data_IF_793798991156
#
_entry.id   IF_793798991156
#
_cell.length_a   1.000
_cell.length_b   1.000
_cell.length_c   1.000
_cell.angle_alpha   90.00
_cell.angle_beta   90.00
_cell.angle_gamma   90.00
#
_symmetry.space_group_name_H-M   'P 1'
#
loop_
_entity.id
_entity.type
_entity.pdbx_description
1 polymer ?
#
# COMPACT_ATOMS: atom_id res chain seq x y z
N UNK A 1 26.13 9.79 18.59
CA UNK A 1 25.99 7.89 17.43
C UNK A 1 24.75 8.16 16.47
N UNK A 2 24.14 9.30 16.81
CA UNK A 2 23.40 9.79 14.92
C UNK A 2 24.31 10.64 14.55
N UNK A 3 25.25 11.78 15.17
CA UNK A 3 26.22 12.45 14.68
C UNK A 3 27.60 11.53 13.70
N UNK A 4 27.64 10.66 14.56
CA UNK A 4 29.17 9.69 14.43
C UNK A 4 27.90 8.91 12.74
N UNK A 5 26.89 8.63 12.43
CA UNK A 5 26.14 8.02 11.50
C UNK A 5 26.13 9.28 10.44
N UNK A 6 25.80 10.38 10.40
CA UNK A 6 25.69 11.21 9.88
C UNK A 6 27.12 11.55 9.53
N UNK A 7 28.10 11.79 9.88
CA UNK A 7 29.77 12.12 9.47
C UNK A 7 29.86 11.10 8.60
N UNK A 8 29.69 9.54 8.90
CA UNK A 8 30.24 8.44 7.81
C UNK A 8 29.52 8.45 7.02
N UNK A 9 28.19 9.10 6.80
CA UNK A 9 27.28 9.37 5.55
C UNK A 9 27.92 9.88 4.86
N UNK A 10 28.03 11.25 5.21
CA UNK A 10 28.48 12.11 4.53
C UNK A 10 30.24 12.34 3.72
N UNK A 11 31.00 11.38 4.70
CA UNK A 11 32.04 10.52 4.00
C UNK A 11 31.85 9.85 2.85
N UNK A 12 30.85 8.87 3.12
CA UNK A 12 30.75 7.58 2.29
C UNK A 12 30.03 8.33 0.69
N UNK A 13 29.25 9.49 1.01
CA UNK A 13 28.56 9.73 -0.29
C UNK A 13 29.48 10.80 -1.27
N UNK A 14 30.42 11.05 -0.91
CA UNK A 14 31.86 11.26 -2.32
C UNK A 14 31.75 10.49 -2.99
N UNK A 15 31.84 9.03 -3.13
CA UNK A 15 32.67 8.37 -3.09
C UNK A 15 31.97 7.11 -4.61
N UNK A 16 30.43 7.23 -4.46
CA UNK A 16 29.11 6.79 -5.85
C UNK A 16 29.09 5.34 -5.46
N UNK A 17 27.41 5.89 -6.48
CA UNK A 17 26.75 4.76 -6.44
C UNK A 17 25.78 3.53 -5.75
N UNK A 18 26.48 3.54 -4.54
CA UNK A 18 25.80 2.40 -3.49
C UNK A 18 25.04 3.18 -1.92
N UNK A 19 24.44 4.43 -2.88
CA UNK A 19 23.55 5.11 -1.81
C UNK A 19 22.46 4.15 -1.12
N UNK A 20 21.72 3.54 -1.59
CA UNK A 20 20.49 2.79 -1.29
C UNK A 20 21.16 1.91 -0.46
N UNK A 21 22.45 1.26 -0.52
CA UNK A 21 22.07 -0.45 0.23
C UNK A 21 23.03 0.57 1.27
N UNK A 22 24.35 1.60 1.08
CA UNK A 22 24.75 2.38 2.27
C UNK A 22 23.35 2.47 2.95
N UNK A 23 22.36 3.15 2.79
CA UNK A 23 21.20 3.67 3.59
C UNK A 23 20.90 2.20 4.32
N UNK A 24 20.53 1.39 3.50
CA UNK A 24 19.66 0.15 4.25
C UNK A 24 20.93 -0.28 5.58
N UNK A 25 22.03 -0.62 4.84
CA UNK A 25 22.84 -0.83 5.74
C UNK A 25 23.51 -0.05 7.45
N UNK A 26 23.52 1.10 7.20
CA UNK A 26 23.69 2.00 8.15
C UNK A 26 22.17 1.83 9.06
N UNK A 27 20.94 2.63 8.54
CA UNK A 27 20.08 2.34 9.27
C UNK A 27 19.66 1.04 9.84
N UNK A 28 19.69 -0.38 9.23
CA UNK A 28 19.60 -1.20 9.96
C UNK A 28 20.26 -1.93 11.02
N UNK A 29 20.78 -1.60 11.66
CA UNK A 29 21.51 -1.54 12.58
C UNK A 29 21.00 -0.88 14.04
N UNK A 30 20.86 0.79 13.09
CA UNK A 30 19.82 1.32 14.40
C UNK A 30 18.37 0.87 14.86
N UNK A 31 17.89 0.58 13.62
CA UNK A 31 16.13 0.31 13.28
C UNK A 31 16.05 -1.12 13.68
N UNK A 32 16.82 -2.36 13.88
CA UNK A 32 16.64 -3.70 14.48
C UNK A 32 17.83 -3.65 16.10
N UNK A 33 17.88 -2.86 16.69
CA UNK A 33 18.92 -2.25 18.11
C UNK A 33 17.91 -3.17 18.75
N UNK A 34 17.85 -3.33 20.02
CA UNK A 34 16.96 -3.56 21.38
C UNK A 34 16.32 -2.44 21.94
N UNK A 35 16.71 -1.03 21.89
CA UNK A 35 16.04 0.01 21.71
C UNK A 35 14.53 -0.12 20.82
N UNK A 36 14.93 -0.53 19.62
CA UNK A 36 13.51 -0.29 18.64
C UNK A 36 12.75 -1.59 18.32
N UNK A 37 12.79 -2.45 19.24
CA UNK A 37 11.95 -3.92 19.62
C UNK A 37 10.79 -4.24 18.72
N UNK A 38 10.10 -2.70 19.19
CA UNK A 38 8.70 -2.65 18.50
C UNK A 38 8.25 -2.42 17.37
N UNK A 39 9.24 -2.11 16.42
CA UNK A 39 9.52 -2.50 14.99
C UNK A 39 9.30 -3.93 14.20
N UNK A 40 10.15 -5.05 15.54
CA UNK A 40 9.98 -6.09 15.01
C UNK A 40 8.56 -6.96 14.67
N UNK A 41 7.55 -6.13 14.83
CA UNK A 41 6.43 -6.60 13.98
C UNK A 41 5.82 -5.51 13.09
N UNK A 42 6.49 -4.20 12.30
CA UNK A 42 6.03 -3.47 11.99
C UNK A 42 5.05 -4.14 10.44
N UNK A 43 5.55 -5.51 9.79
CA UNK A 43 4.37 -6.02 8.91
C UNK A 43 3.12 -6.42 9.26
N UNK A 44 3.10 -6.20 10.54
CA UNK A 44 2.00 -6.43 10.83
C UNK A 44 0.61 -5.37 10.60
N UNK A 45 0.78 -4.51 10.65
CA UNK A 45 0.59 -2.89 10.29
C UNK A 45 0.70 -2.37 8.66
N UNK A 46 1.21 -3.43 7.77
CA UNK A 46 1.13 -2.72 6.51
C UNK A 46 0.22 -3.05 5.95
N UNK A 47 -1.05 -4.13 6.02
CA UNK A 47 -2.06 -4.49 5.91
C UNK A 47 -3.09 -3.49 5.66
N UNK A 48 -3.51 -2.62 7.35
CA UNK A 48 -4.29 -1.71 7.04
C UNK A 48 -4.14 -0.72 6.89
N UNK A 49 -2.84 -0.07 7.05
CA UNK A 49 -1.90 1.35 6.29
C UNK A 49 -2.49 1.26 4.75
N UNK A 50 -2.08 -0.27 4.08
CA UNK A 50 -2.32 -0.22 2.44
C UNK A 50 -4.13 -0.01 1.81
N UNK A 51 -5.08 -0.63 3.55
CA UNK A 51 -6.43 -0.17 2.95
C UNK A 51 -6.42 1.17 3.06
N UNK A 52 -6.13 2.25 4.51
CA UNK A 52 -6.31 3.08 4.66
C UNK A 52 -6.23 4.30 3.28
N UNK A 53 -4.90 4.06 2.67
CA UNK A 53 -4.37 4.74 2.11
C UNK A 53 -4.81 4.39 0.56
N UNK A 54 -5.05 2.83 0.41
CA UNK A 54 -6.39 2.80 -0.97
C UNK A 54 -7.62 3.28 -0.89
N UNK A 55 -8.51 3.45 0.40
CA UNK A 55 -9.42 4.72 0.79
C UNK A 55 -9.41 6.13 0.44
N UNK A 56 -8.19 6.63 0.51
CA UNK A 56 -7.94 8.14 0.75
C UNK A 56 -7.49 8.73 -0.99
N UNK A 57 -6.69 7.59 -1.53
CA UNK A 57 -6.45 7.74 -3.10
C UNK A 57 -7.65 7.50 -4.05
N UNK A 58 -8.76 6.92 -3.33
CA UNK A 58 -10.08 6.55 -3.87
C UNK A 58 -10.82 7.90 -3.87
N UNK A 59 -11.11 8.61 -2.35
CA UNK A 59 -11.35 9.91 -2.31
C UNK A 59 -11.00 10.88 -3.19
N UNK A 60 -9.80 11.03 -3.20
CA UNK A 60 -8.65 12.02 -4.24
C UNK A 60 -8.89 11.55 -5.77
N UNK A 61 -9.24 10.70 -6.13
CA UNK A 61 -9.47 10.41 -7.62
C UNK A 61 -11.31 11.11 -7.87
N UNK A 62 -11.94 10.78 -6.53
CA UNK A 62 -13.74 10.58 -6.90
C UNK A 62 -13.69 12.43 -7.07
N UNK A 63 -13.09 13.61 -6.21
CA UNK A 63 -13.00 14.69 -6.31
C UNK A 63 -12.42 15.21 -7.36
N UNK A 64 -11.40 14.26 -7.96
CA UNK A 64 -10.59 15.33 -9.31
C UNK A 64 -11.87 15.19 -10.73
N UNK A 65 -12.33 14.02 -10.58
CA UNK A 65 -13.66 14.01 -11.28
C UNK A 65 -14.72 14.71 -11.49
N UNK A 66 -15.02 15.32 -10.39
CA UNK A 66 -16.12 16.31 -9.91
C UNK A 66 -15.99 17.69 -10.12
N UNK A 67 -14.84 18.46 -10.78
CA UNK A 67 -14.23 19.80 -11.01
C UNK A 67 -13.22 20.36 -9.96
N UNK A 68 -11.89 20.13 -10.40
CA UNK A 68 -11.02 21.18 -10.13
C UNK A 68 -9.77 20.39 -10.47
N UNK A 69 -8.87 21.27 -11.29
CA UNK A 69 -7.60 20.62 -11.98
C UNK A 69 -6.34 21.25 -11.01
N UNK A 70 -6.58 21.63 -10.00
CA UNK A 70 -5.48 22.14 -8.94
C UNK A 70 -4.99 21.30 -7.64
N UNK A 71 -4.10 20.86 -7.61
CA UNK A 71 -3.56 19.54 -6.46
C UNK A 71 -3.87 18.00 -7.28
N UNK A 72 -3.61 17.66 -8.18
CA UNK A 72 -3.51 16.61 -8.76
C UNK A 72 -2.08 16.45 -8.56
N UNK A 73 -1.71 16.07 -7.38
CA UNK A 73 -0.97 15.19 -6.61
C UNK A 73 -1.39 14.43 -6.48
N UNK A 74 -1.66 13.64 -7.68
CA UNK A 74 -1.60 11.82 -7.97
C UNK A 74 -0.19 11.31 -7.47
N UNK A 75 -0.81 10.68 -6.40
CA UNK A 75 0.82 9.31 -5.68
C UNK A 75 1.07 8.66 -6.37
N UNK A 76 2.59 9.19 -6.90
CA UNK A 76 3.35 8.08 -7.74
C UNK A 76 3.96 7.13 -6.94
N UNK A 77 3.90 5.66 -6.85
CA UNK A 77 4.89 5.33 -6.23
C UNK A 77 5.74 5.51 -4.44
N UNK A 78 5.77 6.68 -3.92
CA UNK A 78 6.11 7.57 -2.81
C UNK A 78 5.71 6.90 -1.26
N UNK A 79 4.91 6.10 -1.48
CA UNK A 79 3.81 5.50 -0.10
C UNK A 79 4.07 3.83 -0.37
N UNK A 80 4.15 3.33 -1.54
CA UNK A 80 4.78 1.98 -1.62
C UNK A 80 6.45 1.79 -1.79
N UNK A 81 7.15 2.83 -2.40
CA UNK A 81 7.92 2.84 -2.30
C UNK A 81 8.52 3.03 -0.52
N UNK A 82 8.25 3.65 -0.02
CA UNK A 82 8.65 3.95 2.20
C UNK A 82 7.87 2.67 2.53
N UNK A 83 7.11 1.99 2.14
CA UNK A 83 6.25 0.66 2.89
C UNK A 83 7.68 -0.61 2.60
N UNK A 84 8.21 -0.38 1.49
CA UNK A 84 9.03 -1.45 0.79
C UNK A 84 10.26 -1.44 1.31
N UNK A 85 10.83 -0.03 1.44
CA UNK A 85 12.04 0.32 1.98
C UNK A 85 12.11 -0.18 3.42
N UNK A 86 10.89 0.00 4.04
CA UNK A 86 10.48 0.02 5.91
C UNK A 86 10.73 -1.73 5.88
N UNK A 87 10.57 -2.54 5.24
CA UNK A 87 10.20 -3.97 5.27
C UNK A 87 11.27 -4.51 5.13
N UNK A 88 12.29 -3.96 3.78
CA UNK A 88 13.90 -4.25 3.32
C UNK A 88 14.47 -3.82 4.82
N UNK A 89 14.72 -2.67 5.19
CA UNK A 89 15.92 -2.24 6.38
C UNK A 89 15.00 -3.26 7.33
N UNK A 90 14.12 -3.58 7.85
CA UNK A 90 13.45 -4.73 8.91
C UNK A 90 13.51 -5.66 8.73
N UNK A 91 14.08 -6.19 7.51
CA UNK A 91 14.07 -7.90 7.07
C UNK A 91 12.71 -8.24 7.20
N UNK A 92 11.23 -7.84 6.95
CA UNK A 92 10.44 -8.65 7.11
C UNK A 92 9.40 -8.80 6.35
N UNK A 93 10.36 -9.09 5.06
CA UNK A 93 9.48 -9.81 3.78
C UNK A 93 8.81 -11.04 3.82
N UNK A 94 9.21 -12.21 4.24
CA UNK A 94 9.57 -13.71 4.86
C UNK A 94 7.50 -13.29 6.00
N UNK A 95 7.66 -12.69 6.65
CA UNK A 95 6.95 -12.20 7.97
C UNK A 95 5.82 -11.93 6.99
N UNK A 96 5.89 -10.48 6.63
CA UNK A 96 4.94 -10.01 5.65
C UNK A 96 4.29 -11.08 4.71
N UNK A 97 4.97 -11.84 4.00
CA UNK A 97 4.23 -12.71 2.88
C UNK A 97 3.37 -14.19 3.70
N UNK A 98 3.90 -14.09 4.98
CA UNK A 98 3.31 -15.22 5.72
C UNK A 98 2.03 -14.82 6.15
N UNK A 99 1.71 -13.62 5.59
CA UNK A 99 0.22 -12.78 6.35
C UNK A 99 -0.65 -13.32 5.43
N UNK A 100 -0.30 -13.92 4.15
CA UNK A 100 -1.04 -13.91 2.92
C UNK A 100 -2.39 -13.06 2.72
N UNK A 101 -1.72 -11.69 2.71
CA UNK A 101 -2.58 -10.93 2.80
C UNK A 101 -3.34 -10.20 1.40
N UNK A 102 -2.45 -10.29 0.40
CA UNK A 102 -2.59 -10.35 -1.23
C UNK A 102 -3.81 -11.34 -1.40
N UNK A 103 -4.29 -12.46 -1.14
CA UNK A 103 -4.48 -13.66 -1.15
C UNK A 103 -5.95 -13.61 -0.55
N UNK A 104 -5.69 -13.02 0.40
CA UNK A 104 -7.38 -12.33 1.26
C UNK A 104 -7.97 -11.36 0.67
N UNK A 105 -7.31 -10.36 0.19
CA UNK A 105 -7.78 -9.55 -0.87
C UNK A 105 -8.61 -9.98 -1.68
N UNK A 106 -7.86 -10.49 -2.57
CA UNK A 106 -8.46 -11.37 -3.66
C UNK A 106 -9.83 -12.02 -3.84
N UNK A 107 -9.75 -12.84 -2.88
CA UNK A 107 -10.87 -13.39 -1.75
C UNK A 107 -12.04 -12.62 -1.44
N UNK A 108 -11.51 -11.56 -0.80
CA UNK A 108 -12.70 -10.92 -0.27
C UNK A 108 -13.62 -10.13 -1.17
N UNK A 109 -12.44 -9.37 -2.27
CA UNK A 109 -13.05 -8.75 -3.87
C UNK A 109 -13.80 -9.61 -4.37
N UNK A 110 -13.42 -11.09 -4.30
CA UNK A 110 -14.14 -12.21 -5.46
C UNK A 110 -15.40 -12.04 -4.65
N UNK A 111 -15.66 -12.45 -3.27
CA UNK A 111 -16.88 -12.84 -2.50
C UNK A 111 -17.69 -11.54 -3.18
N UNK A 112 -17.45 -10.08 -2.72
CA UNK A 112 -18.12 -9.12 -2.80
C UNK A 112 -18.63 -9.03 -4.37
N UNK A 113 -17.81 -9.20 -5.36
CA UNK A 113 -18.52 -9.59 -6.82
C UNK A 113 -19.42 -10.69 -6.48
N UNK A 114 -18.82 -11.42 -6.62
CA UNK A 114 -20.24 -12.92 -6.28
C UNK A 114 -21.51 -12.61 -5.40
N UNK A 115 -21.55 -11.86 -4.61
CA UNK A 115 -22.57 -11.09 -3.94
C UNK A 115 -23.44 -10.90 -4.88
N UNK A 116 -22.79 -9.21 -4.97
CA UNK A 116 -24.09 -8.47 -6.63
C UNK A 116 -23.68 -9.20 -7.43
N UNK A 117 -23.38 -10.02 -7.97
CA UNK A 117 -23.66 -10.95 -8.56
C UNK A 117 -25.02 -11.74 -8.72
N UNK A 118 -24.92 -12.67 -7.56
CA UNK A 118 -26.36 -12.92 -7.35
C UNK A 118 -27.50 -12.01 -6.76
N UNK A 119 -27.07 -10.91 -6.18
CA UNK A 119 -28.49 -10.06 -5.97
C UNK A 119 -29.09 -9.59 -7.75
N UNK A 120 -28.19 -9.26 -8.34
CA UNK A 120 -28.51 -9.27 -9.76
C UNK A 120 -29.66 -9.65 -10.94
N UNK A 121 -28.69 -11.62 -10.03
CA UNK A 121 -29.74 -12.67 -10.75
C UNK A 121 -31.08 -12.42 -10.06
N UNK A 122 -31.26 -12.39 -8.64
CA UNK A 122 -32.28 -12.79 -8.57
C UNK A 122 -33.49 -11.59 -8.03
N UNK A 123 -32.79 -10.10 -8.45
CA UNK A 123 -34.00 -9.29 -8.88
C UNK A 123 -34.61 -9.06 -10.37
N UNK A 124 -35.83 -9.07 -9.95
CA UNK A 124 -36.76 -8.81 -11.35
C UNK A 124 -36.84 -7.86 -11.63
N UNK A 125 -36.44 -6.72 -10.96
CA UNK A 125 -36.68 -5.04 -11.55
C UNK A 125 -35.60 -4.30 -12.38
N UNK A 126 -36.02 -3.97 -13.93
CA UNK A 126 -35.11 -3.33 -14.54
C UNK A 126 -34.16 -2.02 -13.61
N UNK A 127 -34.74 -1.33 -13.30
CA UNK A 127 -34.32 -0.71 -12.17
C UNK A 127 -32.86 -1.02 -11.57
N UNK A 128 -33.08 -2.02 -10.56
CA UNK A 128 -32.24 -2.43 -9.42
C UNK A 128 -31.10 -3.30 -10.48
N UNK A 129 -31.52 -4.20 -11.72
CA UNK A 129 -30.66 -4.61 -12.38
C UNK A 129 -29.34 -3.47 -13.15
N UNK A 130 -29.96 -2.21 -13.51
CA UNK A 130 -29.00 -1.24 -14.14
C UNK A 130 -28.31 -0.12 -12.49
N UNK A 131 -28.96 -0.12 -11.56
CA UNK A 131 -27.74 0.01 -10.53
C UNK A 131 -26.77 -1.12 -10.11
N UNK A 132 -27.14 -2.46 -10.10
CA UNK A 132 -26.02 -3.38 -10.05
C UNK A 132 -25.04 -3.64 -11.12
N UNK A 133 -25.24 -2.92 -12.28
CA UNK A 133 -24.31 -2.82 -13.32
C UNK A 133 -23.10 -2.03 -13.01
N UNK A 134 -23.86 -0.68 -12.32
CA UNK A 134 -22.99 0.58 -12.19
C UNK A 134 -22.45 -0.06 -10.93
N UNK A 135 -22.67 -0.83 -9.52
CA UNK A 135 -21.67 -1.34 -8.62
C UNK A 135 -20.84 -2.67 -9.24
N UNK A 136 -20.93 -3.11 -10.05
CA UNK A 136 -19.83 -4.29 -10.55
C UNK A 136 -19.06 -3.45 -11.44
N UNK A 137 -18.68 -2.60 -12.14
CA UNK A 137 -17.99 -1.39 -13.06
C UNK A 137 -16.92 -0.52 -11.82
N UNK A 138 -17.89 -0.85 -10.21
CA UNK A 138 -17.46 0.28 -9.41
C UNK A 138 -16.06 -0.74 -8.58
N UNK A 139 -16.52 -2.07 -8.15
CA UNK A 139 -16.16 -3.34 -7.96
C UNK A 139 -14.94 -3.24 -8.39
N UNK A 140 -14.71 -3.66 -10.15
CA UNK A 140 -13.99 -3.65 -11.24
C UNK A 140 -12.70 -2.45 -11.08
N UNK A 141 -13.17 -1.37 -11.03
CA UNK A 141 -12.17 0.11 -10.94
C UNK A 141 -11.41 -0.41 -9.33
N UNK A 142 -12.07 -1.05 -8.63
CA UNK A 142 -11.51 -1.18 -6.92
C UNK A 142 -10.62 -2.02 -7.08
N UNK A 143 -10.84 -3.12 -7.34
CA UNK A 143 -9.95 -4.23 -7.40
C UNK A 143 -8.85 -3.78 -8.25
N UNK A 144 -8.62 -3.06 -9.07
CA UNK A 144 -7.28 -2.57 -10.02
C UNK A 144 -6.43 -1.93 -9.04
N UNK A 145 -7.00 -0.78 -8.03
CA UNK A 145 -6.58 0.17 -7.47
C UNK A 145 -5.94 -0.70 -6.16
N UNK A 146 -6.81 -1.89 -5.75
CA UNK A 146 -6.04 -2.94 -4.84
C UNK A 146 -5.11 -3.80 -5.24
N UNK A 147 -4.76 -4.25 -6.11
CA UNK A 147 -4.13 -5.29 -6.55
C UNK A 147 -2.91 -4.82 -7.81
N UNK A 148 -2.55 -3.37 -7.79
CA UNK A 148 -1.81 -2.76 -8.07
C UNK A 148 -0.72 -1.74 -6.95
N UNK A 149 -1.13 -2.19 -6.02
CA UNK A 149 -0.24 -1.92 -4.58
C UNK A 149 0.64 -3.10 -3.82
#
# INVERSE_FOLDING_TARGET
HLDDVISNLVKNFTEGTEYFKILVDVFSNEFRGKKNLHLKHFYVIVPPLTLSFVEHIKGLKDNLTKKSKVNASFTDDGFVMGVAYILKLLDQYRDFDSLHWFDAVRESSTIERNDVINKSRNSTEENVKKALSASMKRIENDQLVRINF
#
